data_IF_184988483665
#
_entry.id   IF_184988483665
#
_cell.length_a   1.000
_cell.length_b   1.000
_cell.length_c   1.000
_cell.angle_alpha   90.00
_cell.angle_beta   90.00
_cell.angle_gamma   90.00
#
_symmetry.space_group_name_H-M   'P 1'
#
loop_
_entity.id
_entity.type
_entity.pdbx_description
1 polymer ?
#
# COMPACT_ATOMS: atom_id res chain seq x y z
N UNK A 1 13.16 -15.80 29.33
CA UNK A 1 13.43 -14.70 28.29
C UNK A 1 12.97 -14.62 27.14
N UNK A 2 11.83 -13.88 26.97
CA UNK A 2 11.77 -14.19 25.48
C UNK A 2 12.45 -13.61 24.74
N UNK A 3 13.55 -13.94 23.73
CA UNK A 3 14.03 -13.98 22.97
C UNK A 3 13.93 -12.71 22.20
N UNK A 4 13.87 -11.49 22.17
CA UNK A 4 12.86 -10.40 20.83
C UNK A 4 13.72 -10.18 20.21
N UNK A 5 13.42 -11.09 18.96
CA UNK A 5 13.56 -11.17 17.70
C UNK A 5 13.83 -9.32 17.10
N UNK A 6 15.16 -9.23 17.02
CA UNK A 6 15.61 -7.62 16.80
C UNK A 6 14.67 -6.72 15.79
N UNK A 7 13.58 -7.61 14.98
CA UNK A 7 12.84 -6.71 14.07
C UNK A 7 11.77 -5.83 15.36
N UNK A 8 11.36 -6.84 16.03
CA UNK A 8 10.55 -6.36 17.28
C UNK A 8 11.14 -5.25 18.38
N UNK A 9 12.28 -4.99 18.27
CA UNK A 9 12.83 -3.93 18.85
C UNK A 9 13.07 -2.72 17.67
N UNK A 10 13.71 -3.15 17.27
CA UNK A 10 14.19 -1.79 16.02
C UNK A 10 12.67 -1.02 15.08
N UNK A 11 11.51 -1.79 15.01
CA UNK A 11 10.91 -1.17 14.14
C UNK A 11 10.23 0.07 15.46
N UNK A 12 9.96 -0.92 16.46
CA UNK A 12 9.09 0.50 17.37
C UNK A 12 9.89 1.31 17.58
N UNK A 13 11.49 1.76 17.65
CA UNK A 13 12.37 2.61 17.98
C UNK A 13 12.33 3.20 16.67
N UNK A 14 11.95 2.85 15.57
CA UNK A 14 12.34 3.69 14.30
C UNK A 14 11.19 4.37 13.85
N UNK A 15 9.68 3.97 14.73
CA UNK A 15 8.35 4.90 14.38
C UNK A 15 8.53 6.20 15.48
N UNK A 16 9.23 5.53 17.22
CA UNK A 16 9.51 6.49 18.13
C UNK A 16 10.23 7.71 17.62
N UNK A 17 11.37 7.22 16.92
CA UNK A 17 12.40 8.12 16.72
C UNK A 17 11.63 9.30 15.18
N UNK A 18 10.53 8.40 14.33
CA UNK A 18 9.90 9.36 13.69
C UNK A 18 9.54 10.48 14.13
N UNK A 19 9.03 9.98 14.74
CA UNK A 19 6.98 10.67 15.58
C UNK A 19 7.54 11.45 16.60
N UNK A 20 8.68 11.47 17.24
CA UNK A 20 9.34 11.89 18.21
C UNK A 20 10.30 13.49 18.05
N UNK A 21 11.14 12.76 17.08
CA UNK A 21 12.36 13.42 16.49
C UNK A 21 12.18 14.25 15.00
N UNK A 22 12.19 13.15 14.38
CA UNK A 22 12.86 13.35 12.95
C UNK A 22 11.57 14.39 12.27
N UNK A 23 10.07 14.19 11.83
CA UNK A 23 9.15 14.69 11.66
C UNK A 23 8.80 16.25 12.49
N UNK A 24 8.99 16.24 13.70
CA UNK A 24 9.02 17.54 14.90
C UNK A 24 10.19 18.48 14.38
N UNK A 25 11.35 17.86 13.79
CA UNK A 25 12.96 18.46 13.39
C UNK A 25 11.92 19.62 11.98
N UNK A 26 11.56 18.99 11.09
CA UNK A 26 11.28 19.34 9.83
C UNK A 26 9.58 20.23 9.48
N UNK A 27 8.56 20.04 10.91
CA UNK A 27 7.63 20.42 10.72
C UNK A 27 7.03 20.86 11.55
N UNK A 28 6.25 21.91 12.14
CA UNK A 28 5.70 22.97 12.72
C UNK A 28 4.44 22.15 13.56
N UNK A 29 4.63 21.32 13.78
CA UNK A 29 3.43 20.74 15.38
C UNK A 29 3.05 21.16 16.36
N UNK A 30 1.83 21.09 16.84
CA UNK A 30 1.91 21.49 18.04
C UNK A 30 1.93 20.68 18.88
N UNK A 31 2.00 20.76 20.50
CA UNK A 31 2.72 19.85 21.38
C UNK A 31 1.35 18.89 21.15
N UNK A 32 0.12 18.28 20.93
CA UNK A 32 -0.68 17.05 20.63
C UNK A 32 -0.68 16.45 19.26
N UNK A 33 -0.15 16.99 18.29
CA UNK A 33 0.06 16.95 17.23
C UNK A 33 0.41 15.06 17.05
N UNK A 34 1.94 15.09 17.40
CA UNK A 34 2.62 14.02 17.80
C UNK A 34 1.67 12.42 18.48
N UNK A 35 1.10 12.73 19.38
CA UNK A 35 0.22 12.02 19.98
C UNK A 35 -1.28 11.50 18.98
N UNK A 36 -1.40 12.78 18.00
CA UNK A 36 -2.50 12.09 17.11
C UNK A 36 -2.18 11.40 16.11
N UNK A 37 -0.90 11.69 15.35
CA UNK A 37 -0.15 10.78 14.08
C UNK A 37 -0.14 9.88 14.65
N UNK A 38 0.85 9.50 16.11
CA UNK A 38 0.69 7.67 16.65
C UNK A 38 -0.50 7.15 16.23
N UNK A 39 -2.18 7.75 16.92
CA UNK A 39 -3.19 7.00 17.31
C UNK A 39 -3.35 6.92 15.44
N UNK A 40 -3.40 7.57 14.33
CA UNK A 40 -3.87 7.79 13.39
C UNK A 40 -3.33 6.00 13.00
N UNK A 41 -1.64 5.86 12.69
CA UNK A 41 -0.72 5.32 12.42
C UNK A 41 -0.85 3.84 12.96
N UNK A 42 -1.59 3.92 14.16
CA UNK A 42 -2.13 2.40 14.99
C UNK A 42 -3.41 2.45 14.48
N UNK A 43 -4.50 3.07 13.83
CA UNK A 43 -5.77 2.56 12.87
C UNK A 43 -5.61 2.17 11.63
N UNK A 44 -4.65 2.96 11.05
CA UNK A 44 -3.76 2.70 9.70
C UNK A 44 -3.49 1.02 9.97
N UNK A 45 -2.22 0.23 10.77
CA UNK A 45 -1.73 -0.40 10.56
C UNK A 45 -2.67 -1.77 11.59
N UNK A 46 -3.69 -1.66 12.37
CA UNK A 46 -4.92 -2.48 12.75
C UNK A 46 -5.95 -2.68 11.81
N UNK A 47 -5.97 -1.86 10.46
CA UNK A 47 -7.02 -2.25 9.67
C UNK A 47 -6.70 -2.93 8.58
N UNK A 48 -7.98 -3.59 7.61
CA UNK A 48 -7.76 -3.93 6.43
C UNK A 48 -6.77 -2.70 5.68
N UNK A 49 -6.18 -2.87 4.89
CA UNK A 49 -5.79 -2.44 3.47
C UNK A 49 -6.83 -1.21 2.87
N UNK A 50 -7.91 -2.09 2.78
CA UNK A 50 -9.07 -1.58 1.63
C UNK A 50 -9.91 -0.71 2.71
N UNK A 51 -10.08 0.55 2.40
CA UNK A 51 -10.64 2.21 2.76
C UNK A 51 -10.01 2.21 3.82
N UNK A 52 -8.66 2.51 3.55
CA UNK A 52 -7.74 3.55 4.21
C UNK A 52 -7.55 4.78 3.53
N UNK A 53 -7.72 5.96 3.27
CA UNK A 53 -7.95 6.87 2.95
C UNK A 53 -8.00 8.26 3.56
N UNK A 54 -7.74 9.85 2.73
CA UNK A 54 -8.17 10.93 3.95
C UNK A 54 -9.75 10.71 4.34
N UNK A 55 -10.31 10.17 3.70
CA UNK A 55 -11.51 10.38 4.32
C UNK A 55 -11.78 9.48 5.67
N UNK A 56 -11.47 8.11 6.01
CA UNK A 56 -11.61 7.37 6.83
C UNK A 56 -10.76 7.87 8.00
N UNK A 57 -9.26 8.27 7.78
CA UNK A 57 -8.75 9.24 8.00
C UNK A 57 -8.95 9.89 9.10
N UNK A 58 -9.44 10.61 8.38
CA UNK A 58 -9.83 12.01 9.29
C UNK A 58 -11.56 12.20 10.23
N UNK A 59 -11.81 10.91 9.68
CA UNK A 59 -13.04 10.40 10.46
C UNK A 59 -13.09 9.86 11.87
N UNK A 60 -11.87 8.99 11.86
CA UNK A 60 -10.68 8.12 13.09
C UNK A 60 -10.32 8.92 13.89
N UNK A 61 -9.87 10.13 13.21
CA UNK A 61 -9.10 10.59 13.73
C UNK A 61 -9.55 12.02 14.77
N UNK A 62 -11.22 12.40 14.29
CA UNK A 62 -11.78 13.54 14.59
C UNK A 62 -11.02 15.05 14.19
N UNK A 63 -10.40 14.38 12.72
CA UNK A 63 -9.63 15.77 12.31
C UNK A 63 -10.40 15.98 10.78
N UNK A 64 -9.58 17.50 10.44
CA UNK A 64 -10.02 17.70 9.48
C UNK A 64 -9.45 16.78 7.93
N UNK A 65 -9.90 16.89 7.14
CA UNK A 65 -9.26 15.56 5.90
C UNK A 65 -8.33 16.64 5.36
N UNK A 66 -7.51 17.81 5.20
CA UNK A 66 -6.67 18.48 5.02
C UNK A 66 -5.17 18.03 6.00
N UNK A 67 -6.30 17.75 7.80
CA UNK A 67 -4.85 17.62 8.24
C UNK A 67 -4.26 16.26 8.41
N UNK A 68 -5.78 15.14 8.13
CA UNK A 68 -5.25 13.87 7.89
C UNK A 68 -4.24 13.89 6.56
N UNK A 69 -4.55 14.44 5.46
CA UNK A 69 -3.52 14.98 4.22
C UNK A 69 -2.21 14.90 4.52
N UNK A 70 -1.91 16.12 5.47
CA UNK A 70 -0.75 16.43 6.27
C UNK A 70 0.02 15.31 6.71
N UNK A 71 -0.71 14.35 7.49
CA UNK A 71 -0.22 13.67 8.51
C UNK A 71 0.07 12.60 7.86
N UNK A 72 -0.47 12.39 6.46
CA UNK A 72 -0.28 11.22 5.60
C UNK A 72 1.21 11.37 4.80
N UNK A 73 1.29 12.72 4.40
CA UNK A 73 2.55 13.33 3.68
C UNK A 73 3.78 13.19 4.47
N UNK A 74 3.63 13.40 6.38
CA UNK A 74 4.58 13.66 6.96
C UNK A 74 5.13 12.09 7.49
N UNK A 75 4.49 10.65 7.42
CA UNK A 75 4.70 9.46 7.33
C UNK A 75 4.70 9.09 6.41
N UNK A 76 4.72 9.26 4.85
CA UNK A 76 5.76 8.92 3.51
C UNK A 76 6.82 9.83 3.79
N UNK A 77 6.99 11.32 4.29
CA UNK A 77 8.22 11.21 3.89
C UNK A 77 9.05 10.63 5.05
N UNK A 78 8.69 10.26 6.12
CA UNK A 78 9.36 9.54 7.05
C UNK A 78 9.55 8.45 6.16
N UNK A 79 8.96 7.69 5.23
CA UNK A 79 9.31 6.09 4.83
C UNK A 79 8.38 5.66 5.59
N UNK A 80 7.19 5.43 5.97
CA UNK A 80 6.52 4.95 7.07
C UNK A 80 5.08 4.47 6.35
N UNK A 81 4.55 5.62 5.26
CA UNK A 81 3.57 4.91 4.22
C UNK A 81 4.14 5.25 2.94
N UNK A 82 3.05 4.66 2.04
CA UNK A 82 3.14 4.80 0.73
C UNK A 82 1.77 5.72 0.62
N UNK A 83 1.55 6.35 -0.27
CA UNK A 83 0.25 6.90 -1.22
C UNK A 83 -0.07 6.86 -2.44
N UNK A 84 -1.37 5.51 -2.58
CA UNK A 84 -1.26 5.24 -4.35
C UNK A 84 -2.69 6.24 -4.78
N UNK A 85 -2.48 6.48 -5.61
CA UNK A 85 -3.79 7.70 -6.10
C UNK A 85 -4.79 6.74 -6.84
N UNK A 86 -5.72 7.02 -7.45
CA UNK A 86 -6.89 6.09 -8.15
C UNK A 86 -6.86 6.78 -9.63
N UNK A 87 -7.03 5.75 -10.37
CA UNK A 87 -6.86 5.94 -11.78
C UNK A 87 -8.07 6.52 -12.55
N UNK A 88 -8.75 7.18 -13.61
CA UNK A 88 -9.83 6.92 -13.45
C UNK A 88 -10.66 8.79 -14.00
N UNK A 89 -11.64 9.18 -14.96
CA UNK A 89 -12.32 10.37 -14.76
C UNK A 89 -12.88 10.82 -13.63
N UNK A 90 -13.62 9.64 -12.88
CA UNK A 90 -15.09 10.17 -11.83
C UNK A 90 -14.63 9.26 -10.91
N UNK A 91 -13.73 9.63 -10.04
CA UNK A 91 -12.93 9.16 -8.85
C UNK A 91 -12.51 10.26 -8.34
N UNK A 92 -13.35 10.38 -6.79
CA UNK A 92 -12.43 10.82 -6.13
C UNK A 92 -11.04 10.68 -5.71
N UNK A 93 -10.13 11.80 -6.10
CA UNK A 93 -9.21 11.76 -5.71
C UNK A 93 -8.38 11.95 -4.27
N UNK A 94 -8.99 10.62 -3.51
CA UNK A 94 -8.01 10.16 -2.03
C UNK A 94 -7.32 8.91 -2.54
N UNK A 95 -6.31 9.14 -1.69
CA UNK A 95 -5.33 7.62 -1.91
C UNK A 95 -5.62 6.56 -1.24
N UNK A 96 -5.37 5.33 -1.90
CA UNK A 96 -5.21 4.26 -0.65
C UNK A 96 -3.69 4.72 -0.18
N UNK A 97 -4.05 4.33 1.25
CA UNK A 97 -3.02 4.63 2.00
C UNK A 97 -2.58 3.35 2.79
N UNK A 98 -1.22 3.06 2.32
CA UNK A 98 -0.13 1.65 2.36
C UNK A 98 0.60 1.59 3.60
N UNK A 99 1.04 0.46 4.44
CA UNK A 99 2.45 1.05 4.97
C UNK A 99 3.90 0.23 4.25
N UNK A 100 5.14 0.91 4.73
CA UNK A 100 6.18 0.63 4.01
C UNK A 100 6.00 -1.05 5.08
N UNK A 101 6.81 -1.81 4.44
CA UNK A 101 7.23 -3.02 4.99
C UNK A 101 8.71 -2.47 6.33
N UNK A 102 8.47 -3.63 7.75
CA UNK A 102 7.05 -4.29 7.66
C UNK A 102 6.59 -3.77 8.59
N UNK A 103 6.10 -2.46 8.37
CA UNK A 103 5.62 -1.83 10.03
C UNK A 103 4.11 -2.47 10.59
N UNK A 104 3.27 -3.04 9.02
CA UNK A 104 1.80 -3.57 9.67
C UNK A 104 2.19 -4.75 10.75
N UNK A 105 3.21 -5.66 10.85
CA UNK A 105 3.44 -6.63 11.96
C UNK A 105 3.56 -6.14 13.51
N UNK A 106 3.82 -4.62 13.62
CA UNK A 106 3.98 -4.17 14.81
C UNK A 106 2.44 -4.27 15.53
N UNK A 107 1.41 -4.08 14.44
CA UNK A 107 -0.17 -3.99 14.57
C UNK A 107 -0.71 -5.18 14.29
N UNK A 108 -0.70 -5.94 13.60
CA UNK A 108 -0.98 -7.20 13.52
C UNK A 108 -0.65 -8.13 13.18
N UNK A 109 -0.84 -9.91 13.75
CA UNK A 109 0.45 -10.89 13.49
C UNK A 109 -0.21 -11.04 11.82
N UNK A 110 0.87 -12.02 11.63
CA UNK A 110 1.31 -12.62 10.16
C UNK A 110 -0.11 -12.22 9.55
N UNK A 111 -0.75 -13.90 10.06
CA UNK A 111 -1.53 -14.13 9.11
C UNK A 111 -2.94 -13.28 9.05
N UNK A 112 -3.13 -12.78 9.96
CA UNK A 112 -4.05 -11.63 9.46
C UNK A 112 -3.61 -10.63 8.61
N UNK A 113 -2.75 -9.91 8.91
CA UNK A 113 -1.77 -9.24 8.07
C UNK A 113 -1.07 -9.34 6.63
N UNK A 114 -1.56 -10.81 6.19
CA UNK A 114 -0.66 -11.06 5.13
C UNK A 114 -1.33 -10.90 3.64
N UNK A 115 -3.04 -10.49 3.56
CA UNK A 115 -3.23 -9.76 2.27
C UNK A 115 -2.21 -8.08 2.38
N UNK A 116 -2.95 -7.33 3.19
CA UNK A 116 -1.98 -6.14 3.22
C UNK A 116 -0.63 -6.20 2.75
N UNK A 117 -0.09 -7.46 3.91
CA UNK A 117 1.60 -6.89 3.55
C UNK A 117 2.22 -7.03 1.94
N UNK A 118 0.96 -8.02 1.10
CA UNK A 118 1.40 -8.39 -0.13
C UNK A 118 1.52 -6.73 -0.66
N UNK A 119 0.31 -6.23 -0.80
CA UNK A 119 0.09 -5.02 -1.44
C UNK A 119 1.20 -3.72 -0.92
N UNK A 120 1.15 -3.55 1.01
CA UNK A 120 2.24 -2.69 1.29
C UNK A 120 4.01 -3.30 0.27
N UNK A 121 3.76 -4.58 0.14
CA UNK A 121 5.06 -5.02 -0.58
C UNK A 121 4.97 -4.10 -2.08
N UNK A 122 4.14 -4.56 -2.65
CA UNK A 122 4.13 -3.99 -3.99
C UNK A 122 3.87 -2.67 -4.13
N UNK A 123 3.46 -2.15 -3.41
CA UNK A 123 3.86 -0.62 -3.29
C UNK A 123 5.30 0.31 -3.31
N UNK A 124 5.95 -0.53 -2.35
CA UNK A 124 6.95 0.04 -1.97
C UNK A 124 7.62 -0.47 -3.11
N UNK A 125 8.17 -1.76 -3.47
CA UNK A 125 8.38 -2.19 -4.49
C UNK A 125 8.25 -1.43 -6.06
N UNK A 126 7.25 -1.14 -6.20
CA UNK A 126 6.71 -0.08 -7.55
C UNK A 126 7.64 1.27 -7.30
N UNK A 127 7.82 1.80 -6.31
CA UNK A 127 8.24 3.20 -5.62
C UNK A 127 9.59 3.30 -6.07
N UNK A 128 10.03 2.33 -5.91
CA UNK A 128 12.02 1.99 -6.30
C UNK A 128 11.81 2.12 -7.63
N UNK A 129 11.14 1.31 -8.43
CA UNK A 129 10.78 1.63 -10.13
C UNK A 129 10.59 2.72 -10.85
N UNK A 130 11.08 3.61 -10.24
CA UNK A 130 10.19 5.33 -10.45
C UNK A 130 9.18 5.21 -11.30
N UNK A 131 8.47 3.81 -11.65
CA UNK A 131 7.23 3.74 -12.93
C UNK A 131 5.58 4.37 -11.91
N UNK A 132 5.10 4.96 -12.75
CA UNK A 132 3.99 5.31 -12.13
C UNK A 132 3.11 4.25 -12.19
N UNK A 133 2.09 4.09 -11.23
CA UNK A 133 0.88 3.12 -10.95
C UNK A 133 -0.19 3.83 -10.06
N UNK A 134 -1.46 3.30 -10.44
CA UNK A 134 -2.33 4.01 -9.14
C UNK A 134 -3.19 2.68 -9.14
N UNK A 135 -4.04 2.88 -7.96
CA UNK A 135 -4.85 1.86 -7.31
C UNK A 135 -6.80 1.78 -8.56
N UNK A 136 -7.09 0.91 -8.20
CA UNK A 136 -8.57 0.68 -9.33
C UNK A 136 -9.17 0.90 -8.35
N UNK A 137 -10.66 1.94 -8.51
CA UNK A 137 -11.30 1.99 -7.64
C UNK A 137 -12.71 1.31 -7.93
N UNK A 138 -13.31 0.54 -6.97
CA UNK A 138 -14.31 -0.60 -8.06
C UNK A 138 -15.30 0.81 -8.04
N UNK A 139 -16.45 0.78 -9.55
CA UNK A 139 -17.64 1.09 -9.30
C UNK A 139 -18.95 0.52 -9.47
N UNK A 140 -19.57 0.66 -8.38
CA UNK A 140 -21.12 -0.30 -8.31
C UNK A 140 -20.61 -1.93 -8.54
N UNK A 141 -20.24 -2.19 -7.11
CA UNK A 141 -20.21 -3.85 -7.01
C UNK A 141 -19.54 -4.73 -7.63
N UNK A 142 -18.59 -4.36 -8.79
CA UNK A 142 -17.88 -5.03 -9.88
C UNK A 142 -16.59 -5.74 -8.91
N UNK A 143 -16.16 -6.85 -9.06
CA UNK A 143 -14.64 -6.97 -8.49
C UNK A 143 -14.35 -6.24 -9.54
N UNK A 144 -13.00 -5.79 -8.71
CA UNK A 144 -12.35 -4.28 -9.53
C UNK A 144 -10.52 -5.05 -8.89
N UNK A 145 -9.82 -5.24 -9.85
CA UNK A 145 -8.08 -5.62 -9.54
C UNK A 145 -7.67 -4.46 -9.09
N UNK A 146 -6.73 -4.61 -7.99
CA UNK A 146 -6.18 -4.14 -6.98
C UNK A 146 -5.54 -2.55 -8.07
N UNK A 147 -4.00 -2.98 -8.60
CA UNK A 147 -4.04 -1.46 -9.13
C UNK A 147 -3.27 -1.88 -11.09
N UNK A 148 -3.62 -0.52 -11.43
CA UNK A 148 -3.10 -0.25 -12.94
C UNK A 148 -1.60 0.09 -13.06
N UNK A 149 -0.67 0.06 -13.62
CA UNK A 149 0.31 0.42 -14.32
C UNK A 149 0.00 0.74 -15.33
N UNK A 150 0.69 2.39 -15.86
CA UNK A 150 -0.21 3.39 -17.39
C UNK A 150 1.66 3.87 -17.83
N UNK A 151 2.53 2.99 -17.90
CA UNK A 151 3.99 3.09 -18.34
C UNK A 151 4.04 2.61 -19.71
N UNK A 152 5.07 3.12 -20.84
CA UNK A 152 5.35 2.65 -22.01
C UNK A 152 5.96 1.29 -21.92
N UNK A 153 7.25 1.11 -20.51
CA UNK A 153 7.42 0.35 -20.29
C UNK A 153 6.73 -1.40 -19.93
N UNK A 154 5.68 -0.44 -19.32
CA UNK A 154 4.89 -1.86 -18.83
C UNK A 154 3.36 -2.15 -19.63
N UNK A 155 3.26 -1.34 -21.11
CA UNK A 155 2.24 -1.01 -21.04
C UNK A 155 0.98 -0.66 -20.24
N UNK A 156 -0.79 -0.91 -21.06
CA UNK A 156 -1.53 -0.67 -19.97
C UNK A 156 -1.35 -1.76 -19.46
N UNK A 157 -1.10 -2.20 -18.02
CA UNK A 157 -1.04 -3.19 -17.07
C UNK A 157 -2.26 -3.11 -15.96
N UNK A 158 -3.09 -3.90 -15.83
CA UNK A 158 -3.70 -4.28 -14.56
C UNK A 158 -3.16 -5.54 -13.88
N UNK A 159 -2.94 -5.23 -12.39
CA UNK A 159 -2.98 -6.18 -11.78
C UNK A 159 -3.77 -6.53 -10.68
N UNK A 160 -3.34 -7.98 -10.27
CA UNK A 160 -3.89 -8.25 -9.14
C UNK A 160 -2.96 -8.64 -8.17
N UNK A 161 -3.53 -8.80 -6.80
CA UNK A 161 -2.04 -9.15 -5.57
C UNK A 161 -3.05 -9.73 -4.91
N UNK A 162 -2.71 -11.33 -5.09
CA UNK A 162 -3.24 -12.20 -3.21
C UNK A 162 -2.89 -13.41 -3.35
N UNK A 163 -3.16 -14.52 -2.96
CA UNK A 163 -2.94 -16.09 -2.92
C UNK A 163 -2.99 -16.78 -3.72
N UNK A 164 -2.35 -17.78 -3.73
CA UNK A 164 -2.59 -18.77 -4.72
C UNK A 164 -4.17 -19.32 -5.60
N UNK A 165 -5.09 -18.91 -4.91
CA UNK A 165 -6.27 -19.15 -5.45
C UNK A 165 -7.05 -18.04 -6.21
N UNK A 166 -6.26 -17.14 -6.84
CA UNK A 166 -6.88 -16.11 -7.29
C UNK A 166 -6.70 -16.57 -8.81
N UNK A 167 -7.19 -16.15 -9.85
CA UNK A 167 -7.49 -16.13 -11.43
C UNK A 167 -8.19 -15.67 -11.89
N UNK A 168 -8.73 -15.63 -13.21
CA UNK A 168 -8.90 -14.78 -14.40
C UNK A 168 -10.13 -14.14 -13.73
N UNK A 169 -11.35 -14.53 -13.27
CA UNK A 169 -12.07 -13.88 -12.51
C UNK A 169 -12.10 -12.70 -11.67
N UNK A 170 -10.90 -12.53 -11.37
CA UNK A 170 -10.66 -11.32 -11.01
C UNK A 170 -10.75 -9.93 -11.77
N UNK A 171 -10.28 -10.48 -13.41
CA UNK A 171 -10.64 -9.58 -14.13
C UNK A 171 -12.06 -9.30 -15.01
N UNK A 172 -12.87 -9.61 -14.65
CA UNK A 172 -14.17 -9.66 -15.06
C UNK A 172 -15.12 -8.28 -14.78
N UNK A 173 -14.69 -8.11 -16.56
CA UNK A 173 -15.38 -6.61 -16.72
C UNK A 173 -14.55 -5.72 -17.28
N UNK A 174 -12.79 -6.22 -17.39
CA UNK A 174 -11.76 -5.52 -17.52
C UNK A 174 -11.40 -5.80 -19.48
N UNK A 175 -11.51 -5.48 -19.79
CA UNK A 175 -11.84 -5.75 -21.75
C UNK A 175 -10.31 -5.05 -21.98
N UNK A 176 -9.61 -4.41 -21.13
CA UNK A 176 -8.49 -3.88 -21.99
C UNK A 176 -6.92 -3.63 -21.27
N UNK A 177 -6.08 -3.72 -21.71
CA UNK A 177 -4.72 -3.74 -21.22
C UNK A 177 -4.40 -5.73 -20.80
N UNK A 178 -3.18 -5.64 -20.48
CA UNK A 178 -2.49 -6.94 -19.42
C UNK A 178 -2.17 -6.98 -18.62
N UNK A 179 -2.62 -8.91 -18.57
CA UNK A 179 -3.45 -8.59 -16.75
C UNK A 179 -2.50 -10.03 -16.26
N UNK A 180 -2.05 -9.37 -15.10
CA UNK A 180 -0.91 -10.22 -14.16
C UNK A 180 -1.56 -10.36 -12.79
N UNK A 181 -1.14 -11.85 -12.44
CA UNK A 181 -1.87 -11.85 -10.85
C UNK A 181 -0.39 -11.84 -9.98
N UNK A 182 -0.21 -11.11 -9.39
CA UNK A 182 1.00 -11.04 -8.39
C UNK A 182 0.65 -12.31 -6.81
N UNK A 183 1.10 -13.03 -7.06
CA UNK A 183 0.81 -14.32 -5.87
C UNK A 183 2.40 -14.18 -4.99
N UNK A 184 1.55 -14.55 -3.43
CA UNK A 184 2.37 -14.89 -2.75
C UNK A 184 2.40 -16.62 -2.95
N UNK A 185 3.74 -17.32 -3.35
CA UNK A 185 4.08 -18.45 -4.30
C UNK A 185 4.98 -18.00 -5.43
N UNK A 186 5.85 -19.27 -5.86
CA UNK A 186 6.55 -19.94 -7.02
C UNK A 186 5.71 -20.00 -8.04
N UNK A 187 4.16 -20.15 -8.19
CA UNK A 187 3.74 -20.22 -9.12
C UNK A 187 3.40 -19.42 -10.47
N UNK A 188 4.28 -19.28 -11.69
CA UNK A 188 4.42 -18.77 -12.77
C UNK A 188 3.53 -19.45 -14.01
N UNK A 189 2.20 -20.15 -13.87
CA UNK A 189 1.40 -20.63 -15.40
C UNK A 189 0.68 -19.38 -15.26
N UNK A 190 0.57 -19.20 -16.97
CA UNK A 190 -0.67 -18.38 -17.48
C UNK A 190 -0.50 -17.01 -17.19
N UNK A 191 -1.14 -16.47 -16.16
CA UNK A 191 -1.60 -15.00 -16.10
C UNK A 191 -0.52 -14.39 -14.50
N UNK A 192 -0.05 -15.78 -13.88
CA UNK A 192 0.23 -15.83 -11.87
C UNK A 192 2.03 -15.59 -12.06
N UNK A 193 2.27 -14.46 -11.98
CA UNK A 193 3.93 -14.38 -11.45
C UNK A 193 4.02 -14.46 -9.98
N UNK A 194 5.03 -14.93 -9.43
CA UNK A 194 5.40 -14.51 -7.70
C UNK A 194 5.54 -12.95 -7.41
N UNK A 195 5.14 -12.74 -6.44
CA UNK A 195 4.92 -10.74 -6.37
C UNK A 195 6.73 -10.51 -5.98
N UNK A 196 7.65 -11.37 -5.20
CA UNK A 196 8.62 -11.09 -4.90
C UNK A 196 9.61 -10.98 -6.49
N UNK A 197 9.20 -11.05 -7.78
CA UNK A 197 9.39 -11.29 -8.95
C UNK A 197 8.92 -9.82 -9.39
N UNK A 198 8.22 -8.87 -8.81
CA UNK A 198 8.29 -7.41 -9.23
C UNK A 198 8.99 -6.79 -10.08
N UNK A 199 10.49 -6.44 -8.86
CA UNK A 199 11.55 -5.87 -9.73
C UNK A 199 12.09 -6.82 -10.82
N UNK A 200 12.13 -7.88 -11.24
CA UNK A 200 12.36 -8.52 -12.58
C UNK A 200 11.54 -8.90 -13.71
N UNK A 201 10.11 -8.51 -13.54
CA UNK A 201 9.18 -8.42 -14.69
C UNK A 201 9.42 -7.92 -15.99
N UNK A 202 9.82 -8.34 -16.41
CA UNK A 202 10.49 -7.94 -18.04
C UNK A 202 9.73 -6.87 -18.98
N UNK A 203 10.26 -5.64 -18.77
CA UNK A 203 9.35 -4.32 -19.25
C UNK A 203 9.21 -4.49 -20.57
N UNK A 204 9.80 -5.59 -21.61
CA UNK A 204 9.51 -5.91 -22.89
C UNK A 204 9.25 -7.00 -23.23
N UNK A 205 9.12 -7.85 -22.75
CA UNK A 205 8.77 -9.37 -23.32
C UNK A 205 7.12 -9.37 -23.37
N UNK A 206 7.16 -9.69 -24.82
CA UNK A 206 5.96 -9.15 -25.95
C UNK A 206 5.71 -11.03 -26.01
N UNK A 207 5.95 -11.97 -25.13
CA UNK A 207 5.67 -13.12 -25.22
C UNK A 207 4.49 -14.00 -24.47
N UNK A 208 3.90 -13.17 -24.11
CA UNK A 208 2.30 -13.14 -23.26
C UNK A 208 1.46 -11.84 -23.57
#
# INVERSE_FOLDING_TARGET
>A
MPSGHPIRIALPLAIAASLNRDIPSVASLKTDEPGRIRSMLEFIGKSPVDGINYSSLSKNAGITKYKARQYVQLLEKAFILHQVFPAGTNVLREPKVLMALPYRLLFRPWREALGGLREDFFAGAMEQTETSFAYLKSTRGKKTPDFLIDDPSWKKTVIEIGGRGKGREQFKGVETGRKIILSHGGDTDGLKRPLFMLGYLDQRDNSI
#
